data_IF_291772132052
#
_entry.id   IF_291772132052
#
_cell.length_a   1.000
_cell.length_b   1.000
_cell.length_c   1.000
_cell.angle_alpha   90.00
_cell.angle_beta   90.00
_cell.angle_gamma   90.00
#
_symmetry.space_group_name_H-M   'P 1'
#
loop_
_entity.id
_entity.type
_entity.pdbx_description
1 polymer ?
#
# COMPACT_ATOMS: atom_id res chain seq x y z
N UNK A 1 -1.96 -5.18 -20.74
CA UNK A 1 -2.76 -4.27 -19.32
C UNK A 1 -1.52 -4.41 -18.20
N UNK A 2 -1.20 -3.38 -17.49
CA UNK A 2 0.05 -3.34 -16.91
C UNK A 2 -0.96 -3.99 -15.51
N UNK A 3 -0.33 -5.22 -15.00
CA UNK A 3 -0.41 -6.01 -13.57
C UNK A 3 0.60 -5.48 -12.52
N UNK A 4 -0.28 -5.99 -11.46
CA UNK A 4 0.46 -5.87 -9.99
C UNK A 4 1.91 -6.87 -9.92
N UNK A 5 2.02 -7.65 -10.70
CA UNK A 5 2.57 -9.00 -10.51
C UNK A 5 3.87 -8.69 -11.77
N UNK A 6 3.51 -7.56 -13.16
CA UNK A 6 4.03 -7.94 -14.09
C UNK A 6 5.30 -6.68 -13.72
N UNK A 7 4.41 -5.38 -12.67
CA UNK A 7 5.72 -4.35 -11.86
C UNK A 7 6.05 -4.78 -10.84
N UNK A 8 6.00 -5.81 -9.85
CA UNK A 8 6.49 -6.53 -9.19
C UNK A 8 7.73 -7.15 -9.53
N UNK A 9 7.48 -7.62 -10.77
CA UNK A 9 8.79 -8.54 -11.31
C UNK A 9 9.70 -7.38 -11.78
N UNK A 10 9.35 -6.42 -11.90
CA UNK A 10 10.18 -5.13 -13.00
C UNK A 10 10.75 -4.34 -12.19
N UNK A 11 10.15 -4.11 -10.68
CA UNK A 11 10.81 -3.47 -9.15
C UNK A 11 11.55 -4.41 -9.00
N UNK A 12 11.81 -5.96 -8.76
CA UNK A 12 12.74 -6.88 -8.78
C UNK A 12 13.94 -6.78 -9.65
N UNK A 13 13.68 -6.81 -10.93
CA UNK A 13 14.94 -6.61 -11.04
C UNK A 13 15.42 -5.35 -11.38
N UNK A 14 14.94 -3.83 -11.21
CA UNK A 14 15.15 -2.84 -10.75
C UNK A 14 16.11 -2.48 -9.53
N UNK A 15 15.72 -3.50 -8.22
CA UNK A 15 16.41 -3.88 -7.45
C UNK A 15 18.22 -3.88 -7.67
N UNK A 16 17.82 -5.49 -8.19
CA UNK A 16 19.04 -6.26 -8.67
C UNK A 16 19.89 -5.24 -9.47
N UNK A 17 19.83 -4.49 -10.50
CA UNK A 17 20.22 -3.15 -11.32
C UNK A 17 20.92 -2.27 -10.40
N UNK A 18 20.60 -2.28 -9.55
CA UNK A 18 21.00 -1.29 -8.28
C UNK A 18 21.85 -2.04 -7.01
N UNK A 19 22.20 -3.42 -7.44
CA UNK A 19 23.02 -4.11 -6.49
C UNK A 19 22.87 -3.62 -5.07
N UNK A 20 21.37 -3.81 -5.03
CA UNK A 20 20.61 -3.92 -3.66
C UNK A 20 21.43 -5.51 -3.59
N UNK A 21 21.42 -5.56 -1.91
CA UNK A 21 21.76 -6.89 -1.22
C UNK A 21 21.35 -7.72 -1.51
N UNK A 22 21.51 -9.18 -1.75
CA UNK A 22 20.37 -10.24 -2.59
C UNK A 22 19.76 -11.12 -0.82
N UNK A 23 20.23 -10.63 -0.06
CA UNK A 23 19.12 -11.05 1.33
C UNK A 23 17.41 -9.72 1.11
N UNK A 24 18.30 -8.54 0.78
CA UNK A 24 17.04 -7.82 0.46
C UNK A 24 16.34 -7.93 -0.47
N UNK A 25 16.49 -7.92 -1.50
CA UNK A 25 15.76 -8.67 -2.73
C UNK A 25 14.50 -9.64 -2.61
N UNK A 26 15.36 -10.90 -2.01
CA UNK A 26 14.49 -11.83 -1.69
C UNK A 26 13.29 -11.67 -0.50
N UNK A 27 13.84 -10.85 0.71
CA UNK A 27 12.64 -10.16 1.40
C UNK A 27 12.01 -9.32 0.93
N UNK A 28 12.35 -8.64 0.16
CA UNK A 28 11.17 -7.64 -0.64
C UNK A 28 10.56 -8.57 -1.78
N UNK A 29 11.11 -9.45 -2.26
CA UNK A 29 10.13 -10.34 -3.50
C UNK A 29 9.04 -11.47 -2.72
N UNK A 30 9.21 -11.67 -1.62
CA UNK A 30 8.32 -12.56 -0.38
C UNK A 30 7.50 -11.28 -0.01
N UNK A 31 7.39 -9.74 -0.05
CA UNK A 31 6.47 -8.90 0.71
C UNK A 31 5.71 -8.66 -0.57
N UNK A 32 6.36 -8.17 -2.22
CA UNK A 32 5.89 -7.86 -2.95
C UNK A 32 4.55 -8.69 -3.55
N UNK A 33 5.48 -10.10 -3.45
CA UNK A 33 4.35 -11.20 -4.19
C UNK A 33 3.39 -11.41 -3.44
N UNK A 34 3.27 -11.21 -1.82
CA UNK A 34 2.07 -11.43 -1.09
C UNK A 34 1.12 -10.03 -1.19
N UNK A 35 1.35 -9.40 -1.42
CA UNK A 35 0.61 -7.86 -1.47
C UNK A 35 0.04 -8.35 -3.04
N UNK A 36 0.64 -8.53 -4.22
CA UNK A 36 0.43 -8.79 -5.36
C UNK A 36 -0.86 -10.01 -5.25
N UNK A 37 -0.88 -10.71 -4.22
CA UNK A 37 -2.12 -11.98 -4.75
C UNK A 37 -2.95 -11.58 -3.50
N UNK A 38 -3.02 -10.17 -2.76
CA UNK A 38 -3.74 -9.88 -1.82
C UNK A 38 -4.93 -8.60 -2.74
N UNK A 39 -4.36 -8.18 -3.51
CA UNK A 39 -5.03 -7.13 -4.73
C UNK A 39 -5.39 -7.27 -5.70
N UNK A 40 -6.55 -6.20 -6.46
CA UNK A 40 -6.75 -6.64 -7.97
C UNK A 40 -5.55 -6.80 -8.27
N UNK A 41 -5.91 -7.59 -9.80
CA UNK A 41 -4.38 -7.73 -9.95
C UNK A 41 -4.06 -6.90 -11.14
N UNK A 42 -4.73 -5.67 -11.69
CA UNK A 42 -4.92 -4.63 -12.64
C UNK A 42 -4.16 -3.48 -11.90
N UNK A 43 -2.98 -2.91 -11.55
CA UNK A 43 -2.42 -1.94 -11.43
C UNK A 43 -3.38 -0.87 -11.01
N UNK A 44 -3.99 -0.51 -12.47
CA UNK A 44 -4.79 0.81 -12.06
C UNK A 44 -6.07 0.31 -11.37
N UNK A 45 -6.29 -0.42 -10.95
CA UNK A 45 -7.54 -0.54 -9.93
C UNK A 45 -7.01 -1.32 -8.51
N UNK A 46 -5.93 -1.07 -8.13
CA UNK A 46 -5.14 -0.98 -6.85
C UNK A 46 -5.44 0.73 -6.48
N UNK A 47 -6.46 0.78 -5.30
CA UNK A 47 -6.36 2.06 -4.68
C UNK A 47 -6.03 1.75 -3.34
N UNK A 48 -6.01 3.31 -2.86
CA UNK A 48 -6.14 3.57 -1.32
C UNK A 48 -6.58 2.20 -0.36
N UNK A 49 -7.97 1.51 -0.33
CA UNK A 49 -8.66 1.22 0.01
C UNK A 49 -8.40 -0.73 0.09
N UNK A 50 -7.80 -1.07 -1.29
CA UNK A 50 -7.28 -2.18 -1.39
C UNK A 50 -5.60 -2.10 -0.79
N UNK A 51 -5.07 -1.08 -0.67
CA UNK A 51 -3.08 -1.32 0.12
C UNK A 51 -4.06 -1.32 1.46
N UNK A 52 -4.78 -0.21 2.10
CA UNK A 52 -5.67 -0.66 3.64
C UNK A 52 -5.75 -1.86 3.64
N UNK A 53 -6.65 -2.58 3.24
CA UNK A 53 -7.48 -4.05 3.77
C UNK A 53 -6.22 -4.94 3.53
N UNK A 54 -5.31 -4.70 2.73
CA UNK A 54 -4.15 -5.74 2.95
C UNK A 54 -2.78 -5.06 3.98
N UNK A 55 -2.77 -4.35 4.67
CA UNK A 55 -2.43 -3.84 5.57
C UNK A 55 -3.04 -4.44 7.05
N UNK A 56 -4.20 -4.11 7.34
CA UNK A 56 -4.83 -4.66 7.96
C UNK A 56 -5.21 -6.34 8.02
N UNK A 57 -5.47 -6.56 6.87
CA UNK A 57 -5.28 -8.24 7.15
C UNK A 57 -3.83 -8.88 7.30
N UNK A 58 -2.62 -7.68 7.99
CA UNK A 58 -1.26 -8.21 8.48
C UNK A 58 -0.89 -7.50 9.97
N UNK A 59 -2.34 -7.50 10.67
CA UNK A 59 -2.59 -6.83 12.28
C UNK A 59 -1.73 -8.15 12.85
N UNK A 60 -2.18 -9.22 12.68
CA UNK A 60 -1.26 -10.50 13.47
C UNK A 60 0.00 -10.97 13.14
N UNK A 61 0.30 -10.28 12.61
CA UNK A 61 2.07 -10.23 12.46
C UNK A 61 3.06 -9.41 13.58
N UNK A 62 4.16 -10.50 13.88
CA UNK A 62 4.71 -8.96 14.50
C UNK A 62 4.81 -7.61 14.31
N UNK A 63 5.24 -6.82 15.10
CA UNK A 63 5.55 -5.02 15.18
C UNK A 63 6.64 -5.07 13.80
N UNK A 64 7.50 -5.99 13.83
CA UNK A 64 9.19 -5.70 12.98
C UNK A 64 8.61 -6.51 11.54
N UNK A 65 7.90 -7.45 11.23
CA UNK A 65 7.25 -7.75 10.28
C UNK A 65 6.38 -6.72 9.47
N UNK A 66 5.55 -6.22 10.16
CA UNK A 66 4.62 -4.83 9.89
C UNK A 66 5.58 -3.39 8.83
N UNK A 67 6.89 -3.07 9.74
CA UNK A 67 7.21 -1.99 9.37
C UNK A 67 8.12 -2.63 8.09
N UNK A 68 8.92 -3.99 8.16
CA UNK A 68 9.38 -3.83 7.09
C UNK A 68 8.84 -3.84 5.58
N UNK A 69 7.78 -4.83 5.88
CA UNK A 69 6.73 -4.99 4.35
C UNK A 69 6.10 -3.56 4.05
N UNK A 70 5.37 -2.41 5.41
CA UNK A 70 5.23 -1.16 4.83
C UNK A 70 6.51 -0.61 3.98
N UNK A 71 7.58 -1.00 4.67
CA UNK A 71 9.20 -0.26 4.02
C UNK A 71 9.23 -0.98 2.49
N UNK A 72 8.79 -1.76 2.09
CA UNK A 72 9.11 -2.73 0.99
C UNK A 72 7.98 -2.16 -0.03
N UNK A 73 6.51 -2.04 0.94
CA UNK A 73 5.73 -1.20 -0.28
C UNK A 73 5.60 0.13 -0.60
N UNK A 74 6.45 1.29 0.54
CA UNK A 74 6.76 2.70 0.16
C UNK A 74 7.68 2.66 -0.89
N UNK A 75 8.55 1.47 -0.93
CA UNK A 75 9.52 1.47 -2.06
C UNK A 75 9.17 1.10 -2.99
N UNK A 76 8.33 0.22 -3.32
CA UNK A 76 7.85 -0.14 -4.60
C UNK A 76 6.52 0.85 -5.13
N UNK A 77 5.87 1.54 -4.31
CA UNK A 77 4.96 2.50 -5.23
C UNK A 77 5.79 3.79 -5.38
N UNK A 78 6.98 4.11 -4.51
CA UNK A 78 8.07 5.22 -5.28
C UNK A 78 8.47 5.19 -6.75
N UNK A 79 8.96 3.56 -6.88
CA UNK A 79 9.50 3.38 -8.27
C UNK A 79 8.58 2.96 -9.09
N UNK A 80 6.80 2.97 -8.68
CA UNK A 80 5.68 2.82 -9.74
C UNK A 80 5.79 4.59 -10.35
N UNK A 81 5.84 5.17 -9.31
CA UNK A 81 5.56 7.10 -9.87
C UNK A 81 7.08 7.20 -10.55
N UNK A 82 8.50 6.44 -10.31
CA UNK A 82 9.06 7.16 -10.86
C UNK A 82 9.16 6.34 -12.35
N UNK A 83 8.59 5.34 -12.91
CA UNK A 83 8.31 5.00 -13.87
C UNK A 83 7.33 5.42 -14.67
N UNK A 84 6.61 6.39 -13.97
CA UNK A 84 5.15 7.36 -14.65
C UNK A 84 4.05 5.45 -14.89
N UNK A 85 4.09 5.17 -14.07
CA UNK A 85 3.27 3.72 -14.49
C UNK A 85 1.99 3.41 -13.28
N UNK A 86 1.94 4.83 -12.36
CA UNK A 86 1.18 5.23 -11.75
C UNK A 86 1.14 6.73 -11.32
N UNK A 87 0.20 7.81 -10.90
CA UNK A 87 0.03 8.83 -10.75
C UNK A 87 -0.26 9.04 -9.53
N UNK A 88 1.08 9.85 -8.54
CA UNK A 88 0.78 10.29 -7.05
C UNK A 88 -0.65 10.42 -6.43
N UNK A 89 -1.69 11.17 -6.91
CA UNK A 89 -2.70 10.66 -6.53
C UNK A 89 -3.30 9.68 -5.49
N UNK A 90 -2.37 8.31 -6.11
CA UNK A 90 -3.14 7.40 -5.29
C UNK A 90 -2.12 7.25 -4.08
N UNK A 91 -1.34 7.69 -4.09
CA UNK A 91 0.00 7.37 -3.12
C UNK A 91 -0.43 8.06 -1.96
N UNK A 92 -0.28 9.56 -2.10
CA UNK A 92 -0.44 10.20 -1.43
C UNK A 92 -2.20 10.31 -0.03
N UNK A 93 -3.36 9.07 -1.17
CA UNK A 93 -4.61 8.97 -0.44
C UNK A 93 -4.63 7.49 0.78
N UNK A 94 -3.88 6.82 0.55
CA UNK A 94 -3.29 6.01 1.26
C UNK A 94 -2.47 6.30 2.38
N UNK A 95 -1.63 6.98 2.69
CA UNK A 95 -1.08 7.65 3.95
C UNK A 95 -1.45 8.80 4.48
N UNK A 96 -2.70 9.40 3.83
CA UNK A 96 -3.27 10.57 4.69
C UNK A 96 -4.26 10.68 6.07
N UNK A 97 -4.80 8.76 6.18
CA UNK A 97 -5.91 8.71 7.10
C UNK A 97 -5.74 7.89 8.74
N UNK A 98 -4.64 8.80 9.29
CA UNK A 98 -4.68 9.00 11.22
C UNK A 98 -4.96 9.70 11.41
N UNK A 99 -5.76 10.63 10.79
CA UNK A 99 -6.48 12.08 11.38
C UNK A 99 -7.81 12.13 10.66
N UNK A 100 -8.69 11.78 10.75
CA UNK A 100 -9.83 11.73 10.52
C UNK A 100 -11.12 10.90 10.85
N UNK A 101 -11.24 10.51 11.99
CA UNK A 101 -12.43 9.81 13.18
C UNK A 101 -12.58 10.74 13.94
N UNK A 102 -13.16 11.55 13.72
CA UNK A 102 -14.05 12.64 15.03
C UNK A 102 -14.74 13.66 13.79
N UNK A 103 -15.90 13.52 13.49
CA UNK A 103 -17.00 14.51 13.41
C UNK A 103 -18.16 13.85 12.07
N UNK A 104 -18.56 12.95 13.05
CA UNK A 104 -20.01 13.27 12.93
C UNK A 104 -21.19 12.42 14.15
N UNK A 105 -21.36 13.07 14.46
CA UNK A 105 -22.56 12.39 16.42
C UNK A 105 -22.22 13.89 17.30
N UNK A 106 -22.75 15.12 16.76
CA UNK A 106 -23.55 16.04 17.81
C UNK A 106 -24.84 16.97 16.93
N UNK A 107 -25.53 16.36 16.56
CA UNK A 107 -27.21 17.06 16.06
C UNK A 107 -27.98 16.03 15.93
N UNK A 108 -28.81 16.40 17.34
CA UNK A 108 -29.69 15.48 17.86
C UNK A 108 -29.84 15.93 19.28
N UNK A 109 -30.31 17.33 19.43
CA UNK A 109 -30.99 17.42 20.54
C UNK A 109 -32.51 18.07 20.22
N UNK A 110 -33.20 17.76 20.42
CA UNK A 110 -34.54 18.09 20.20
C UNK A 110 -34.89 18.63 20.96
N UNK A 111 -35.19 19.68 20.80
CA UNK A 111 -36.03 20.67 21.81
C UNK A 111 -37.76 20.68 21.61
N UNK A 112 -38.69 20.12 22.30
CA UNK A 112 -39.80 20.78 21.92
C UNK A 112 -40.39 21.99 22.31
N UNK A 113 -41.23 22.61 21.58
CA UNK A 113 -41.75 23.92 21.33
C UNK A 113 -43.03 23.64 22.83
N UNK A 114 -42.51 24.14 23.69
CA UNK A 114 -43.97 24.93 24.95
C UNK A 114 -43.11 25.51 25.93
#
# INVERSE_FOLDING_TARGET
>A
MLTVEAASTDYLASLQARHVPVATVKADAGDVRRFAAGVPSKLGAVDAAAIRAFLDGEQDRSPATRRRRHGTLCSFFRWLVQQELIDLNLVASASARTASSRTRGLESWGLPDA
#
